data_IF_471380150801
#
_entry.id   IF_471380150801
#
_cell.length_a   1.000
_cell.length_b   1.000
_cell.length_c   1.000
_cell.angle_alpha   90.00
_cell.angle_beta   90.00
_cell.angle_gamma   90.00
#
_symmetry.space_group_name_H-M   'P 1'
#
loop_
_entity.id
_entity.type
_entity.pdbx_description
1 polymer ?
#
# COMPACT_ATOMS: atom_id res chain seq x y z
N UNK A 1 -39.56 -14.44 5.86
CA UNK A 1 -38.77 -15.01 5.17
C UNK A 1 -38.13 -13.48 4.71
N UNK A 2 -37.57 -12.53 5.16
CA UNK A 2 -36.71 -11.51 4.93
C UNK A 2 -35.87 -11.05 6.05
N UNK A 3 -34.68 -11.45 5.62
CA UNK A 3 -33.46 -10.90 6.33
C UNK A 3 -33.16 -9.63 6.26
N UNK A 4 -33.54 -8.82 7.51
CA UNK A 4 -33.19 -7.28 7.40
C UNK A 4 -31.46 -7.10 6.87
N UNK A 5 -31.51 -5.77 6.79
CA UNK A 5 -30.33 -5.18 5.90
C UNK A 5 -29.66 -4.86 7.26
N UNK A 6 -28.18 -6.14 7.49
CA UNK A 6 -27.37 -6.00 8.35
C UNK A 6 -26.87 -4.28 8.46
N UNK A 7 -27.25 -3.84 9.85
CA UNK A 7 -26.83 -2.66 10.01
C UNK A 7 -25.49 -3.20 10.91
N UNK A 8 -24.04 -3.07 9.71
CA UNK A 8 -22.57 -2.47 9.75
C UNK A 8 -22.67 -1.13 10.94
N UNK A 9 -22.02 -0.57 11.61
CA UNK A 9 -21.29 0.83 11.70
C UNK A 9 -21.05 1.28 10.89
N UNK A 10 -21.01 2.22 9.96
CA UNK A 10 -19.87 2.63 8.72
C UNK A 10 -18.52 2.31 9.02
N UNK A 11 -18.34 1.10 8.39
CA UNK A 11 -17.01 0.36 8.49
C UNK A 11 -16.17 1.88 8.11
N UNK A 12 -15.28 2.45 8.43
CA UNK A 12 -14.38 3.42 7.97
C UNK A 12 -13.95 3.12 6.32
N UNK A 13 -13.85 3.63 5.53
CA UNK A 13 -13.41 3.91 4.00
C UNK A 13 -12.59 3.58 4.16
N UNK A 14 -12.10 1.84 3.19
CA UNK A 14 -11.10 1.22 3.53
C UNK A 14 -9.88 1.69 2.61
N UNK A 15 -8.76 1.17 2.96
CA UNK A 15 -7.46 1.47 2.73
C UNK A 15 -6.88 0.13 1.63
N UNK A 16 -6.83 0.23 0.40
CA UNK A 16 -6.85 -0.69 -0.53
C UNK A 16 -5.50 -0.12 -1.25
N UNK A 17 -5.01 0.52 -0.42
CA UNK A 17 -3.32 0.86 -0.85
C UNK A 17 -2.53 -0.38 -0.48
N UNK A 18 -2.99 -1.30 0.79
CA UNK A 18 -2.18 -1.66 1.16
C UNK A 18 -2.13 -3.24 0.47
N UNK A 19 -1.44 -4.14 0.77
CA UNK A 19 -1.24 -5.87 -0.34
C UNK A 19 -2.79 -6.55 0.63
N UNK A 20 -2.31 -6.95 1.91
CA UNK A 20 -3.16 -7.51 2.42
C UNK A 20 -4.18 -6.87 3.26
N UNK A 21 -5.78 -7.70 3.05
CA UNK A 21 -6.50 -8.00 4.70
C UNK A 21 -5.87 -7.79 5.43
N UNK A 22 -6.87 -7.12 6.71
CA UNK A 22 -6.55 -6.76 8.46
C UNK A 22 -6.01 -8.64 8.86
N UNK A 23 -6.43 -9.51 8.66
CA UNK A 23 -6.49 -10.95 8.88
C UNK A 23 -5.43 -11.18 8.09
N UNK A 24 -5.10 -10.83 7.26
CA UNK A 24 -3.69 -11.70 6.75
C UNK A 24 -2.22 -10.54 7.09
N UNK A 25 -1.18 -11.29 6.41
CA UNK A 25 0.00 -10.52 6.78
C UNK A 25 0.99 -10.55 5.23
N UNK A 26 1.70 -9.81 4.72
CA UNK A 26 2.16 -9.74 3.42
C UNK A 26 3.47 -10.90 3.72
N UNK A 27 3.74 -11.40 2.51
CA UNK A 27 4.50 -12.67 2.46
C UNK A 27 4.90 -12.50 1.03
N UNK A 28 5.95 -11.72 0.52
CA UNK A 28 6.71 -11.09 -0.91
C UNK A 28 4.97 -10.91 -1.20
N UNK A 29 4.68 -11.05 -2.58
CA UNK A 29 3.50 -10.85 -3.21
C UNK A 29 2.24 -11.37 -2.81
N UNK A 30 2.45 -12.18 -1.91
CA UNK A 30 1.51 -12.92 -1.20
C UNK A 30 1.07 -12.58 0.60
N UNK A 31 -0.01 -13.11 0.35
CA UNK A 31 -1.09 -12.54 1.84
C UNK A 31 -1.31 -14.27 2.45
N UNK A 32 -0.22 -14.27 3.46
CA UNK A 32 -0.99 -15.55 4.29
C UNK A 32 -1.39 -14.93 5.43
N UNK A 33 -2.64 -16.04 5.81
CA UNK A 33 -3.88 -15.56 6.84
C UNK A 33 -3.25 -15.98 8.27
N UNK A 34 -3.30 -14.95 9.04
CA UNK A 34 -3.05 -14.99 11.04
C UNK A 34 -4.04 -16.02 11.08
N UNK A 35 -3.53 -16.49 12.48
CA UNK A 35 -4.40 -17.88 13.12
C UNK A 35 -5.82 -17.61 13.20
N UNK A 36 -6.53 -16.02 13.72
CA UNK A 36 -7.57 -15.65 13.93
C UNK A 36 -8.48 -15.43 12.61
N UNK A 37 -7.76 -15.97 11.12
CA UNK A 37 -8.67 -15.93 10.13
C UNK A 37 -9.73 -17.25 10.27
N UNK A 38 -11.18 -16.94 9.64
CA UNK A 38 -11.98 -17.96 9.84
C UNK A 38 -12.50 -18.10 8.76
N UNK A 39 -12.48 -17.10 7.72
CA UNK A 39 -13.13 -17.17 6.40
C UNK A 39 -13.16 -18.25 5.41
N UNK A 40 -13.93 -18.06 4.27
CA UNK A 40 -14.27 -19.40 3.52
C UNK A 40 -12.51 -19.43 2.47
N UNK A 41 -12.00 -18.50 2.31
CA UNK A 41 -10.74 -18.40 1.63
C UNK A 41 -9.63 -18.99 1.93
N UNK A 42 -9.18 -19.40 0.47
CA UNK A 42 -7.35 -19.97 1.37
C UNK A 42 -6.28 -19.57 2.27
N UNK A 43 -5.65 -20.26 3.30
CA UNK A 43 -5.30 -19.39 4.08
C UNK A 43 -3.92 -18.66 3.66
N UNK A 44 -3.25 -18.93 2.03
CA UNK A 44 -2.43 -18.77 1.11
C UNK A 44 -3.11 -18.04 0.01
N UNK A 45 -2.86 -16.32 0.06
CA UNK A 45 -3.55 -15.75 -1.00
C UNK A 45 -2.60 -15.35 -1.90
N UNK A 46 -2.87 -15.33 -3.29
CA UNK A 46 -1.78 -15.03 -4.22
C UNK A 46 -2.27 -13.99 -5.09
N UNK A 47 -1.04 -12.68 -5.68
CA UNK A 47 -2.04 -11.77 -6.31
C UNK A 47 -2.92 -10.58 -5.79
N UNK A 48 -2.83 -10.60 -4.34
CA UNK A 48 -3.93 -9.40 -3.63
C UNK A 48 -3.35 -7.96 -4.51
N UNK A 49 -1.51 -8.00 -4.46
CA UNK A 49 -0.97 -6.97 -4.19
C UNK A 49 -1.56 -6.22 -5.59
N UNK A 50 -1.80 -7.02 -6.86
CA UNK A 50 -2.26 -6.63 -7.93
C UNK A 50 -3.75 -6.14 -8.54
N UNK A 51 -4.63 -6.63 -7.40
CA UNK A 51 -5.48 -6.83 -7.06
C UNK A 51 -6.31 -4.99 -7.51
N UNK A 52 -7.39 -4.61 -8.51
CA UNK A 52 -7.52 -2.78 -7.75
C UNK A 52 -8.76 -2.65 -7.05
N UNK A 53 -9.22 -1.78 -6.66
CA UNK A 53 -9.69 -1.48 -5.29
C UNK A 53 -10.98 -2.18 -5.36
N UNK A 54 -11.53 -2.37 -6.66
CA UNK A 54 -12.85 -3.34 -6.81
C UNK A 54 -13.05 -4.44 -6.80
N UNK A 55 -11.78 -5.48 -7.41
CA UNK A 55 -11.05 -6.50 -6.39
C UNK A 55 -11.17 -6.78 -5.22
N UNK A 56 -10.34 -5.70 -4.85
CA UNK A 56 -10.15 -6.17 -3.39
C UNK A 56 -11.47 -6.17 -2.59
N UNK A 57 -12.51 -4.89 -2.71
CA UNK A 57 -13.81 -4.93 -2.57
C UNK A 57 -14.21 -6.01 -2.20
N UNK A 58 -14.52 -6.59 -3.67
CA UNK A 58 -15.25 -8.15 -3.88
C UNK A 58 -14.34 -9.35 -3.31
N UNK A 59 -13.59 -9.89 -3.32
CA UNK A 59 -12.43 -10.04 -2.58
C UNK A 59 -12.96 -10.47 -0.91
N UNK A 60 -13.37 -8.77 -0.38
CA UNK A 60 -13.31 -8.63 1.29
C UNK A 60 -14.62 -9.24 1.34
N UNK A 61 -15.60 -9.17 0.67
CA UNK A 61 -16.66 -9.45 0.70
C UNK A 61 -17.24 -11.50 0.70
N UNK A 62 -16.18 -11.72 -0.41
CA UNK A 62 -16.05 -13.33 -0.74
C UNK A 62 -15.40 -14.18 0.39
N UNK A 63 -14.25 -13.43 1.00
CA UNK A 63 -13.43 -13.85 1.98
C UNK A 63 -13.63 -13.84 3.11
N UNK A 64 -15.29 -12.65 4.00
CA UNK A 64 -15.31 -12.65 4.91
C UNK A 64 -13.95 -11.84 5.73
N UNK A 65 -13.61 -11.05 5.65
CA UNK A 65 -12.28 -10.54 6.01
C UNK A 65 -12.46 -9.18 5.22
N UNK A 66 -11.78 -7.70 6.13
CA UNK A 66 -11.49 -6.08 5.65
C UNK A 66 -10.39 -6.02 5.57
N UNK A 67 -10.20 -4.92 4.29
CA UNK A 67 -9.01 -4.19 4.70
C UNK A 67 -8.86 -3.13 5.86
N UNK A 68 -7.42 -3.12 6.14
CA UNK A 68 -7.56 -2.15 6.87
C UNK A 68 -8.53 -0.64 6.51
N UNK A 69 -8.65 0.49 8.00
CA UNK A 69 -9.06 1.69 7.43
C UNK A 69 -8.13 2.38 6.76
N UNK A 70 -8.84 3.62 5.88
CA UNK A 70 -8.25 4.19 5.35
C UNK A 70 -7.61 5.75 6.75
N UNK A 71 -6.13 5.51 6.73
CA UNK A 71 -5.34 6.22 7.97
C UNK A 71 -5.86 7.78 7.29
N UNK A 72 -5.58 8.85 8.77
CA UNK A 72 -6.11 10.14 8.46
C UNK A 72 -5.08 11.10 8.00
N UNK A 73 -3.38 10.24 7.97
CA UNK A 73 -2.36 10.54 7.47
C UNK A 73 -1.77 9.01 6.93
N UNK A 74 -1.49 9.27 4.88
CA UNK A 74 -0.97 8.37 4.33
C UNK A 74 0.02 8.11 4.72
N UNK A 75 0.88 7.30 5.24
CA UNK A 75 2.21 7.07 5.18
C UNK A 75 3.44 7.47 4.23
N UNK A 76 2.62 7.62 2.88
CA UNK A 76 3.46 7.60 1.19
C UNK A 76 2.90 8.74 0.96
N UNK A 77 2.03 9.59 1.28
CA UNK A 77 1.33 10.45 0.70
C UNK A 77 0.49 10.00 -0.10
N UNK A 78 -0.93 10.97 -0.09
CA UNK A 78 -2.14 10.69 -0.39
C UNK A 78 -1.75 10.42 -2.15
N UNK A 79 -2.50 9.51 -3.45
CA UNK A 79 -2.68 9.34 -4.63
C UNK A 79 -3.75 10.29 -5.23
N UNK A 80 -2.67 11.36 -5.91
CA UNK A 80 -3.41 12.81 -6.22
C UNK A 80 -3.85 11.90 -7.73
N UNK A 81 -3.32 11.32 -8.17
CA UNK A 81 -3.15 10.38 -9.76
C UNK A 81 -4.10 9.45 -9.78
N UNK A 82 -5.25 8.94 -9.03
CA UNK A 82 -5.99 8.28 -9.05
C UNK A 82 -7.72 9.45 -9.17
N UNK A 83 -8.65 8.69 -10.12
CA UNK A 83 -8.99 9.69 -10.60
C UNK A 83 -10.29 10.12 -9.62
N UNK A 84 -10.69 9.11 -8.67
CA UNK A 84 -11.91 8.86 -7.92
C UNK A 84 -11.33 8.78 -6.57
N UNK A 85 -11.84 9.59 -5.37
CA UNK A 85 -11.59 9.48 -4.41
C UNK A 85 -11.84 7.50 -3.86
N UNK A 86 -11.37 7.35 -2.72
CA UNK A 86 -11.28 6.42 -2.11
C UNK A 86 -12.90 5.95 -1.61
N UNK A 87 -12.89 4.70 -1.82
CA UNK A 87 -14.58 3.81 -2.10
C UNK A 87 -15.83 4.63 -2.95
N UNK A 88 -14.95 5.60 -4.05
CA UNK A 88 -16.18 6.30 -5.28
C UNK A 88 -15.88 4.91 -6.45
N UNK A 89 -16.68 5.25 -7.36
CA UNK A 89 -16.60 4.13 -8.23
C UNK A 89 -16.86 4.61 -9.26
N UNK A 90 -15.38 4.59 -10.34
CA UNK A 90 -15.16 4.78 -11.36
C UNK A 90 -15.85 4.25 -12.63
N UNK A 91 -16.78 5.23 -13.35
CA UNK A 91 -17.56 4.87 -14.56
C UNK A 91 -16.90 4.94 -15.67
N UNK A 92 -16.32 5.55 -16.61
CA UNK A 92 -15.74 6.35 -17.83
C UNK A 92 -15.63 7.64 -17.68
N UNK A 93 -14.58 8.07 -18.46
CA UNK A 93 -14.20 9.38 -18.81
C UNK A 93 -13.89 10.08 -17.77
N UNK A 94 -13.37 9.64 -16.84
CA UNK A 94 -13.02 10.07 -15.35
C UNK A 94 -14.55 10.91 -14.26
N UNK A 95 -15.46 10.51 -14.57
CA UNK A 95 -16.56 10.21 -13.35
C UNK A 95 -16.53 9.55 -13.02
N UNK A 96 -16.97 10.07 -11.34
CA UNK A 96 -16.80 9.26 -10.33
C UNK A 96 -18.55 9.31 -9.83
N UNK A 97 -18.30 8.11 -8.85
CA UNK A 97 -20.01 7.69 -8.61
C UNK A 97 -19.73 7.65 -7.21
N UNK A 98 -20.18 8.56 -6.35
CA UNK A 98 -20.48 8.64 -4.65
C UNK A 98 -21.27 7.18 -4.67
N UNK A 99 -20.60 6.36 -2.98
CA UNK A 99 -21.82 5.75 -2.28
C UNK A 99 -23.48 5.84 -2.08
N UNK A 100 -23.75 5.31 -1.69
CA UNK A 100 -25.30 5.64 -1.56
C UNK A 100 -25.83 6.41 -0.44
N UNK A 101 -24.73 6.29 0.79
CA UNK A 101 -25.03 7.13 1.96
C UNK A 101 -24.33 8.64 1.88
N UNK A 102 -23.50 8.63 0.98
CA UNK A 102 -23.02 10.04 0.40
C UNK A 102 -24.04 11.10 0.39
N UNK A 103 -24.05 12.13 1.27
CA UNK A 103 -24.67 13.25 1.34
C UNK A 103 -24.55 14.84 1.06
N UNK A 104 -22.96 14.84 1.52
CA UNK A 104 -22.51 15.94 1.59
C UNK A 104 -21.89 16.81 0.57
N UNK A 105 -21.93 16.49 -0.60
CA UNK A 105 -21.61 17.03 -2.06
C UNK A 105 -22.54 16.01 -3.13
N UNK A 106 -22.30 16.71 -3.98
CA UNK A 106 -22.61 16.12 -5.53
C UNK A 106 -22.11 14.44 -5.46
N UNK A 107 -23.03 13.59 -5.32
CA UNK A 107 -22.70 11.98 -5.77
C UNK A 107 -22.26 11.73 -7.21
N UNK A 108 -22.12 12.46 -8.09
CA UNK A 108 -21.76 12.14 -9.40
C UNK A 108 -20.99 13.47 -9.85
N UNK A 109 -19.52 12.99 -9.97
CA UNK A 109 -18.60 14.04 -10.33
C UNK A 109 -17.31 14.23 -11.48
N UNK A 110 -17.50 14.82 -12.26
CA UNK A 110 -16.51 14.52 -13.39
C UNK A 110 -14.87 15.09 -13.12
N UNK A 111 -14.15 14.15 -12.31
CA UNK A 111 -12.92 14.19 -12.27
C UNK A 111 -11.63 14.61 -12.98
N UNK A 112 -11.94 14.50 -14.12
CA UNK A 112 -10.86 14.31 -15.62
C UNK A 112 -10.50 15.82 -15.81
N UNK A 113 -11.43 16.34 -15.34
CA UNK A 113 -11.12 18.06 -15.77
C UNK A 113 -10.36 18.86 -14.94
N UNK A 114 -10.33 18.36 -12.72
CA UNK A 114 -9.72 18.56 -12.10
C UNK A 114 -7.97 18.96 -11.89
N UNK A 115 -7.63 19.77 -11.95
CA UNK A 115 -6.05 20.24 -11.19
C UNK A 115 -6.14 19.48 -9.74
N UNK A 116 -4.67 19.45 -9.73
CA UNK A 116 -4.61 19.04 -7.93
C UNK A 116 -5.01 19.60 -7.09
N UNK A 117 -4.94 21.30 -7.36
CA UNK A 117 -5.63 22.07 -6.34
C UNK A 117 -7.71 21.73 -6.41
N UNK A 118 -8.38 21.55 -7.55
CA UNK A 118 -9.44 21.34 -7.27
C UNK A 118 -9.45 20.06 -6.69
N UNK A 119 -8.64 19.01 -6.69
CA UNK A 119 -8.99 17.88 -5.60
C UNK A 119 -8.91 18.01 -4.53
N UNK A 120 -8.17 18.94 -3.91
CA UNK A 120 -7.56 18.86 -2.55
C UNK A 120 -8.56 20.05 -1.93
N UNK A 121 -9.55 20.97 -2.72
CA UNK A 121 -10.17 21.81 -2.29
C UNK A 121 -11.79 20.65 -2.33
N UNK A 122 -11.74 19.89 -3.45
CA UNK A 122 -13.00 19.19 -3.35
C UNK A 122 -12.85 18.27 -2.18
N UNK A 123 -11.93 17.74 -1.76
CA UNK A 123 -11.49 16.90 -0.32
C UNK A 123 -12.17 17.60 0.31
N UNK A 124 -11.08 18.66 0.86
CA UNK A 124 -11.90 20.12 2.20
C UNK A 124 -13.05 19.99 2.30
N UNK A 125 -14.01 20.23 0.85
CA UNK A 125 -15.14 20.62 1.34
C UNK A 125 -16.24 19.50 1.53
N UNK A 126 -15.96 18.79 0.83
CA UNK A 126 -17.12 17.69 0.83
C UNK A 126 -16.82 16.64 1.64
N UNK A 127 -15.77 16.33 2.54
CA UNK A 127 -15.39 15.50 3.41
C UNK A 127 -14.50 13.99 2.49
N UNK A 128 -14.36 14.13 1.51
CA UNK A 128 -13.64 12.79 0.85
C UNK A 128 -12.37 13.16 0.73
N UNK A 129 -12.04 11.60 0.78
CA UNK A 129 -10.36 11.31 0.34
C UNK A 129 -9.84 10.48 -0.34
N UNK A 130 -9.00 10.71 -0.87
CA UNK A 130 -8.32 9.95 -2.29
C UNK A 130 -7.04 8.89 -1.12
N UNK A 131 -7.37 7.75 -2.50
CA UNK A 131 -6.88 6.71 -1.65
C UNK A 131 -5.18 7.06 -1.51
N UNK A 132 -4.84 6.02 -0.85
CA UNK A 132 -3.09 6.75 -0.32
C UNK A 132 -2.57 5.88 -1.40
N UNK A 133 -1.16 5.85 -1.73
CA UNK A 133 -0.47 5.69 -2.66
C UNK A 133 0.19 3.91 -2.42
N UNK A 134 -0.22 3.66 -3.09
CA UNK A 134 -0.09 1.87 -3.17
C UNK A 134 1.62 1.67 -3.09
N UNK A 135 1.77 0.59 -2.31
CA UNK A 135 3.24 0.04 -2.57
C UNK A 135 3.89 -0.33 -3.95
N UNK A 136 4.14 0.65 -5.42
CA UNK A 136 4.67 0.29 -6.22
C UNK A 136 6.03 0.88 -6.11
N UNK A 137 7.60 1.09 -5.77
CA UNK A 137 8.55 1.49 -5.68
C UNK A 137 9.33 0.23 -7.27
N UNK A 138 10.00 1.17 -7.85
CA UNK A 138 10.83 -0.07 -8.95
C UNK A 138 11.85 -0.59 -7.79
N UNK A 139 11.77 -1.54 -8.01
CA UNK A 139 12.95 -1.95 -7.25
C UNK A 139 14.89 -2.03 -6.85
N UNK A 140 15.75 -1.49 -6.29
CA UNK A 140 16.63 -1.45 -6.15
C UNK A 140 17.34 -2.82 -6.14
N UNK A 141 17.32 -3.17 -7.54
CA UNK A 141 17.94 -4.45 -7.64
C UNK A 141 19.84 -4.16 -7.34
N UNK A 142 20.30 -3.02 -7.01
CA UNK A 142 21.79 -2.35 -6.94
C UNK A 142 21.98 -2.77 -5.80
N UNK A 143 20.69 -2.64 -5.01
CA UNK A 143 20.97 -3.53 -3.23
C UNK A 143 21.45 -5.09 -2.94
N UNK A 144 22.85 -4.95 -2.47
CA UNK A 144 22.90 -6.49 -2.86
C UNK A 144 22.30 -7.77 -2.26
N UNK A 145 21.27 -7.51 -1.06
CA UNK A 145 20.53 -8.33 -0.26
C UNK A 145 18.91 -8.12 -0.52
N UNK A 146 17.88 -8.15 -0.03
CA UNK A 146 16.56 -8.14 0.12
C UNK A 146 16.49 -7.36 1.40
N UNK A 147 15.42 -6.97 1.41
CA UNK A 147 15.07 -5.58 2.73
C UNK A 147 14.66 -6.58 3.87
N UNK A 148 15.13 -6.18 4.87
CA UNK A 148 15.67 -7.57 6.35
C UNK A 148 16.37 -8.39 6.34
N UNK A 149 17.32 -8.85 4.97
CA UNK A 149 18.29 -9.11 5.20
C UNK A 149 19.88 -8.77 5.18
N UNK A 150 20.77 -9.30 5.88
CA UNK A 150 22.09 -8.76 6.37
C UNK A 150 22.72 -9.07 5.06
N UNK A 151 23.95 -8.39 4.43
CA UNK A 151 25.09 -8.69 3.97
C UNK A 151 26.46 -9.25 4.78
N UNK A 152 26.88 -10.23 4.75
CA UNK A 152 27.83 -10.87 5.49
C UNK A 152 28.85 -10.69 4.52
N UNK A 153 28.96 -10.00 3.76
CA UNK A 153 30.14 -10.24 2.72
C UNK A 153 29.49 -11.35 1.45
N UNK A 154 30.80 -10.90 0.43
CA UNK A 154 30.77 -11.87 -1.13
C UNK A 154 29.25 -12.34 -1.53
N UNK A 155 28.41 -10.89 -1.24
CA UNK A 155 26.46 -11.08 -1.42
C UNK A 155 26.33 -12.94 -1.15
N UNK A 156 26.89 -12.44 0.08
CA UNK A 156 25.46 -13.93 1.25
C UNK A 156 25.30 -12.93 2.38
N UNK A 157 23.63 -13.18 1.89
CA UNK A 157 22.28 -12.42 2.30
C UNK A 157 22.84 -13.08 3.62
N UNK A 158 22.14 -12.91 4.73
CA UNK A 158 21.37 -13.80 6.11
C UNK A 158 20.08 -13.13 6.51
N UNK A 159 19.04 -13.50 6.18
CA UNK A 159 17.97 -13.44 6.80
C UNK A 159 17.91 -13.12 8.38
N UNK A 160 17.00 -12.08 8.95
CA UNK A 160 16.40 -11.58 10.29
C UNK A 160 15.58 -12.68 10.69
N UNK A 161 16.07 -13.88 11.31
CA UNK A 161 15.50 -14.45 11.85
C UNK A 161 14.18 -14.48 12.78
N UNK A 162 13.52 -13.37 13.11
CA UNK A 162 12.92 -12.92 14.00
C UNK A 162 11.63 -12.33 12.91
N UNK A 163 11.84 -11.89 11.19
CA UNK A 163 10.98 -11.45 10.53
C UNK A 163 10.91 -12.41 9.24
N UNK A 164 11.95 -13.12 8.99
CA UNK A 164 12.43 -13.72 7.47
C UNK A 164 11.42 -15.41 7.86
N UNK A 165 10.24 -16.04 7.26
CA UNK A 165 9.39 -16.82 7.65
C UNK A 165 8.84 -17.34 5.61
N UNK A 166 10.09 -17.31 5.10
CA UNK A 166 9.90 -17.89 3.45
C UNK A 166 10.22 -19.41 3.56
N UNK A 167 10.30 -19.31 2.50
CA UNK A 167 10.66 -21.18 1.93
C UNK A 167 11.88 -21.44 1.80
N UNK A 168 12.76 -20.38 1.67
CA UNK A 168 14.73 -20.54 1.51
C UNK A 168 15.32 -20.49 2.77
N UNK A 169 16.52 -21.16 2.54
CA UNK A 169 17.62 -21.16 3.59
C UNK A 169 17.74 -19.26 4.41
N UNK A 170 17.94 -19.48 5.42
CA UNK A 170 18.43 -18.23 5.95
C UNK A 170 19.87 -17.68 5.56
N UNK A 171 20.44 -18.41 4.65
CA UNK A 171 21.56 -17.81 4.28
C UNK A 171 21.24 -18.18 2.70
N UNK A 172 21.59 -17.24 1.86
CA UNK A 172 21.27 -17.27 0.38
C UNK A 172 22.87 -16.45 0.00
N UNK A 173 23.46 -17.09 -0.88
CA UNK A 173 24.65 -16.94 -1.80
C UNK A 173 24.05 -16.20 -3.54
N UNK A 174 24.00 -14.75 -3.19
CA UNK A 174 23.84 -14.43 -4.21
C UNK A 174 24.80 -13.38 -5.48
N UNK A 175 25.94 -14.01 -5.31
CA UNK A 175 26.91 -13.58 -5.93
C UNK A 175 27.05 -14.10 -7.85
N UNK A 176 26.72 -12.74 -8.62
CA UNK A 176 26.59 -12.99 -9.55
C UNK A 176 25.17 -12.57 -9.96
N UNK A 177 23.80 -12.61 -9.20
CA UNK A 177 22.56 -12.24 -9.63
C UNK A 177 22.60 -11.18 -10.08
N UNK A 178 22.20 -11.10 -11.89
CA UNK A 178 21.58 -10.44 -11.98
C UNK A 178 19.85 -9.71 -11.90
N UNK A 179 19.65 -8.68 -12.49
CA UNK A 179 18.31 -8.06 -11.87
C UNK A 179 17.28 -9.09 -12.20
N UNK A 180 17.35 -10.07 -13.32
CA UNK A 180 16.40 -10.88 -13.38
C UNK A 180 16.07 -11.82 -12.48
N UNK A 181 17.48 -12.34 -11.90
CA UNK A 181 17.65 -13.46 -10.87
C UNK A 181 17.24 -13.20 -9.74
N UNK A 182 17.30 -11.69 -9.05
CA UNK A 182 17.16 -11.53 -8.14
C UNK A 182 15.59 -11.13 -8.38
N UNK A 183 15.27 -10.35 -9.36
CA UNK A 183 13.30 -10.77 -9.20
C UNK A 183 12.91 -11.77 -9.23
N UNK A 184 13.54 -13.28 -9.68
CA UNK A 184 13.18 -14.66 -9.30
C UNK A 184 13.10 -15.17 -7.86
N UNK A 185 14.34 -14.78 -7.00
CA UNK A 185 14.42 -15.32 -5.58
C UNK A 185 13.60 -14.01 -5.36
N UNK A 186 12.90 -12.85 -5.49
CA UNK A 186 12.04 -12.09 -4.24
C UNK A 186 10.83 -13.01 -4.79
N UNK A 187 10.23 -13.75 -6.00
CA UNK A 187 9.47 -14.56 -6.09
C UNK A 187 9.40 -15.92 -5.28
N UNK A 188 10.83 -16.58 -5.58
CA UNK A 188 10.52 -17.75 -4.70
C UNK A 188 11.22 -17.92 -3.12
N UNK A 189 11.87 -16.77 -3.03
CA UNK A 189 12.20 -16.72 -1.40
C UNK A 189 11.08 -15.93 -0.42
N UNK A 190 10.27 -15.48 -1.32
CA UNK A 190 9.39 -14.94 -0.74
C UNK A 190 9.70 -13.76 -0.05
N UNK A 191 10.77 -12.53 -0.65
CA UNK A 191 11.34 -11.54 0.04
C UNK A 191 11.03 -10.40 -0.75
N UNK A 192 11.64 -9.09 -0.67
CA UNK A 192 11.60 -7.92 -1.24
C UNK A 192 12.74 -7.32 -1.16
N UNK A 193 13.33 -7.21 -2.48
CA UNK A 193 14.23 -5.56 -2.72
C UNK A 193 14.03 -4.52 -2.30
N UNK A 194 14.87 -3.48 -1.07
CA UNK A 194 14.55 -2.25 -1.17
C UNK A 194 13.79 -1.29 -2.46
N UNK A 195 13.28 -0.30 -2.27
CA UNK A 195 12.50 0.67 -3.29
C UNK A 195 13.66 1.40 -3.24
N UNK A 196 13.70 1.22 -4.95
CA UNK A 196 14.49 2.27 -5.60
C UNK A 196 14.27 3.62 -5.24
N UNK A 197 14.59 4.48 -4.73
CA UNK A 197 14.71 5.96 -4.27
C UNK A 197 14.41 6.67 -5.93
N UNK A 198 13.13 7.26 -5.88
CA UNK A 198 12.99 7.97 -6.88
C UNK A 198 13.27 9.72 -6.74
N UNK A 199 14.02 9.80 -5.41
CA UNK A 199 14.40 11.06 -4.69
C UNK A 199 15.88 10.72 -4.82
N UNK A 200 16.62 11.72 -5.63
CA UNK A 200 18.00 12.06 -5.13
C UNK A 200 18.13 13.20 -3.83
N UNK A 201 18.34 11.88 -2.93
CA UNK A 201 19.41 12.90 -1.71
C UNK A 201 19.84 14.01 -1.95
N UNK A 202 19.17 15.27 -1.81
CA UNK A 202 20.28 16.67 -1.84
C UNK A 202 21.43 16.37 -0.35
N UNK A 203 22.43 15.85 -0.65
CA UNK A 203 23.51 15.85 0.79
C UNK A 203 23.70 17.17 1.14
N UNK A 204 23.76 18.39 0.06
CA UNK A 204 24.06 19.66 0.16
C UNK A 204 23.10 20.31 1.50
N UNK A 205 21.58 19.59 1.47
CA UNK A 205 20.64 20.64 2.19
C UNK A 205 21.02 20.36 3.58
N UNK A 206 20.66 21.32 3.89
CA UNK A 206 20.97 21.30 5.99
C UNK A 206 19.96 20.26 6.79
N UNK A 207 18.90 20.11 6.18
CA UNK A 207 18.02 19.30 7.04
C UNK A 207 16.97 19.07 5.79
N UNK A 208 16.55 17.36 6.20
CA UNK A 208 15.40 17.03 5.25
C UNK A 208 14.13 17.81 4.95
N UNK A 209 13.69 17.64 4.07
CA UNK A 209 12.51 18.47 3.61
C UNK A 209 11.69 18.63 4.31
N UNK A 210 10.74 19.66 4.72
CA UNK A 210 9.84 20.17 5.66
C UNK A 210 10.74 20.25 6.89
N UNK A 211 11.94 20.22 7.79
CA UNK A 211 12.57 20.52 8.88
C UNK A 211 13.32 21.61 8.75
N UNK A 212 13.39 22.34 9.74
CA UNK A 212 13.92 23.68 10.07
C UNK A 212 15.19 23.48 10.78
N UNK A 213 16.06 23.58 10.66
CA UNK A 213 17.46 23.89 11.86
C UNK A 213 16.75 24.89 12.90
N UNK A 214 16.76 24.30 14.33
CA UNK A 214 16.80 25.26 15.31
C UNK A 214 17.53 25.99 15.89
N UNK A 215 18.09 26.99 15.09
CA UNK A 215 19.62 27.99 15.16
C UNK A 215 18.97 27.98 17.24
N UNK A 216 20.45 27.41 17.80
CA UNK A 216 20.20 27.81 19.42
C UNK A 216 19.92 29.27 19.62
N UNK A 217 20.57 30.29 18.86
CA UNK A 217 21.11 31.62 19.17
C UNK A 217 20.25 32.59 19.10
N UNK A 218 18.55 31.93 19.05
CA UNK A 218 17.19 32.94 18.79
C UNK A 218 16.63 33.25 20.05
N UNK A 219 16.88 32.61 21.39
CA UNK A 219 16.53 33.43 23.27
C UNK A 219 17.26 34.47 23.32
N UNK A 220 17.88 35.48 22.68
CA UNK A 220 18.26 36.51 23.60
C UNK A 220 17.38 37.18 23.88
#
# INVERSE_FOLDING_TARGET
MLAEPTDFPPECQRDYSVQCSKSFFPVSTQCWAKPSYSGPCERKQRGMAQMSDEQKESWSIACEDNYPCLPEQCPRGTDWERTCPAGWRHVSGGLCVAPADFDQCDAKVQFAAFSLQDKHAFAQKCGVRWPCRRLSCARDYSSVCPEYWHDEGDSICHANPNIYTGPCPMYANLTGFDNELKENFEIVCFVAWPCASLCERDFSAKCPLAWRLLCPWMYG
#
